data_IF_240436736110
#
_entry.id   IF_240436736110
#
_cell.length_a   1.000
_cell.length_b   1.000
_cell.length_c   1.000
_cell.angle_alpha   90.00
_cell.angle_beta   90.00
_cell.angle_gamma   90.00
#
_symmetry.space_group_name_H-M   'P 1'
#
loop_
_entity.id
_entity.type
_entity.pdbx_description
1 polymer ?
#
# COMPACT_ATOMS: atom_id res chain seq x y z
N UNK A 1 -26.42 -18.87 3.32
CA UNK A 1 -25.40 -18.44 4.17
C UNK A 1 -24.18 -18.51 3.20
N UNK A 2 -24.01 -19.68 2.93
CA UNK A 2 -22.65 -19.64 2.31
C UNK A 2 -21.87 -18.75 1.31
N UNK A 3 -23.00 -18.51 0.32
CA UNK A 3 -23.10 -17.00 -0.78
C UNK A 3 -22.76 -16.12 0.03
N UNK A 4 -24.13 -15.92 1.15
CA UNK A 4 -23.27 -14.09 1.29
C UNK A 4 -22.59 -13.90 1.82
N UNK A 5 -21.85 -15.09 2.72
CA UNK A 5 -20.34 -15.33 3.00
C UNK A 5 -19.30 -14.75 1.86
N UNK A 6 -19.79 -15.24 0.83
CA UNK A 6 -18.64 -15.43 -0.04
C UNK A 6 -18.55 -14.00 -0.72
N UNK A 7 -20.11 -13.69 -0.78
CA UNK A 7 -20.15 -12.15 -1.29
C UNK A 7 -19.75 -10.80 -0.53
N UNK A 8 -19.74 -11.45 1.10
CA UNK A 8 -19.40 -10.47 1.95
C UNK A 8 -17.47 -10.77 1.88
N UNK A 9 -17.48 -11.65 1.70
CA UNK A 9 -15.84 -11.79 1.75
C UNK A 9 -15.10 -11.41 0.41
N UNK A 10 -15.60 -11.23 -0.14
CA UNK A 10 -15.01 -10.43 -1.57
C UNK A 10 -15.45 -9.18 -1.66
N UNK A 11 -16.35 -8.37 -0.98
CA UNK A 11 -16.64 -6.97 -0.52
C UNK A 11 -15.52 -6.44 0.53
N UNK A 12 -15.09 -7.36 1.45
CA UNK A 12 -13.76 -7.30 2.71
C UNK A 12 -12.77 -7.15 1.97
N UNK A 13 -12.11 -8.16 0.86
CA UNK A 13 -11.08 -8.14 0.15
C UNK A 13 -10.87 -7.16 -0.67
N UNK A 14 -12.04 -6.53 -1.17
CA UNK A 14 -12.01 -5.35 -2.60
C UNK A 14 -11.87 -4.06 -1.31
N UNK A 15 -12.62 -4.25 -0.17
CA UNK A 15 -12.62 -2.94 0.44
C UNK A 15 -10.82 -2.72 1.21
N UNK A 16 -10.06 -3.77 1.35
CA UNK A 16 -9.06 -3.67 1.62
C UNK A 16 -7.70 -3.36 0.56
N UNK A 17 -8.19 -3.93 -0.20
CA UNK A 17 -7.53 -3.52 -2.19
C UNK A 17 -7.39 -1.78 -1.68
N UNK A 18 -8.51 -1.20 -1.59
CA UNK A 18 -8.75 0.22 -2.12
C UNK A 18 -8.19 0.79 -1.07
N UNK A 19 -7.56 -0.10 0.50
CA UNK A 19 -7.27 1.04 1.45
C UNK A 19 -5.94 0.71 1.41
N UNK A 20 -5.15 -0.30 0.64
CA UNK A 20 -3.69 -0.30 0.26
C UNK A 20 -3.67 0.41 -0.74
N UNK A 21 -3.85 0.60 -1.23
CA UNK A 21 -3.74 0.91 -2.83
C UNK A 21 -3.24 2.81 -2.18
N UNK A 22 -4.84 3.24 -1.14
CA UNK A 22 -4.58 4.46 -1.01
C UNK A 22 -3.44 4.82 0.20
N UNK A 23 -3.03 3.84 0.57
CA UNK A 23 -1.78 3.64 1.54
C UNK A 23 -0.85 4.24 0.44
N UNK A 24 -0.65 3.14 0.21
CA UNK A 24 0.78 2.97 -1.67
C UNK A 24 1.00 4.75 -2.03
N UNK A 25 -0.01 5.04 -2.34
CA UNK A 25 -0.35 6.29 -3.03
C UNK A 25 -0.48 7.19 -2.08
N UNK A 26 -0.50 7.42 -1.11
CA UNK A 26 -0.24 8.42 0.17
C UNK A 26 1.65 8.17 0.61
N UNK A 27 1.50 7.09 0.67
CA UNK A 27 3.54 7.45 1.23
C UNK A 27 3.77 7.42 -0.27
N UNK A 28 3.74 7.00 -1.25
CA UNK A 28 4.43 7.83 -2.49
C UNK A 28 4.87 9.27 -2.64
N UNK A 29 3.66 10.19 -2.44
CA UNK A 29 3.44 11.22 -2.70
C UNK A 29 4.12 11.91 -1.56
N UNK A 30 4.22 11.29 -0.41
CA UNK A 30 5.01 11.94 0.67
C UNK A 30 6.47 11.66 0.53
N UNK A 31 7.00 10.60 -0.28
CA UNK A 31 8.22 10.32 -0.40
C UNK A 31 8.96 11.03 -1.34
N UNK A 32 7.85 12.02 -2.51
CA UNK A 32 8.35 12.71 -3.33
C UNK A 32 8.67 13.84 -2.95
N UNK A 33 7.74 14.28 -2.16
CA UNK A 33 7.93 15.64 -1.39
C UNK A 33 8.99 16.11 -0.79
N UNK A 34 9.62 14.74 0.23
CA UNK A 34 10.53 14.81 0.80
C UNK A 34 11.90 15.12 -0.27
N UNK A 35 11.37 13.90 -0.88
CA UNK A 35 13.01 13.95 -1.86
C UNK A 35 12.92 15.42 -2.76
N UNK A 36 12.09 16.18 -3.13
CA UNK A 36 11.97 17.11 -3.73
C UNK A 36 12.70 18.56 -2.13
N UNK A 37 12.02 18.18 -0.89
CA UNK A 37 12.82 19.26 -0.15
C UNK A 37 14.50 18.47 0.05
N UNK A 38 15.04 17.46 0.00
CA UNK A 38 16.11 17.35 -0.23
C UNK A 38 17.07 17.67 -1.07
N UNK A 39 16.48 17.78 -2.63
CA UNK A 39 17.12 18.95 -3.33
C UNK A 39 17.11 20.47 -2.81
N UNK A 40 16.48 20.43 -2.56
CA UNK A 40 16.11 22.14 -2.21
C UNK A 40 17.04 22.31 -0.63
N UNK A 41 17.17 21.63 0.16
CA UNK A 41 17.64 22.29 1.17
C UNK A 41 19.07 21.70 0.98
N UNK A 42 19.33 20.69 0.51
CA UNK A 42 21.04 19.92 0.47
C UNK A 42 21.24 19.13 2.16
N UNK A 43 20.24 19.33 2.62
CA UNK A 43 20.70 18.17 3.94
C UNK A 43 19.83 16.56 3.71
N UNK A 44 20.65 16.11 4.07
CA UNK A 44 20.44 14.35 3.84
C UNK A 44 20.23 13.27 4.77
N UNK A 45 21.05 13.64 5.72
CA UNK A 45 20.94 12.91 7.50
C UNK A 45 19.52 12.48 7.44
N UNK A 46 18.54 13.56 8.19
CA UNK A 46 17.59 13.73 8.67
C UNK A 46 16.34 13.33 7.31
N UNK A 47 16.32 13.73 6.28
CA UNK A 47 15.92 13.07 5.30
C UNK A 47 15.80 11.69 4.60
N UNK A 48 17.21 11.26 4.62
CA UNK A 48 17.82 9.51 4.42
C UNK A 48 16.81 8.84 5.46
N UNK A 49 16.53 8.83 6.70
CA UNK A 49 15.55 8.55 7.61
C UNK A 49 14.26 8.51 7.30
N UNK A 50 14.03 9.78 7.04
CA UNK A 50 12.82 9.68 7.02
C UNK A 50 12.10 9.12 5.58
N UNK A 51 12.66 9.52 4.33
CA UNK A 51 12.70 8.59 3.16
C UNK A 51 12.47 7.24 3.34
N UNK A 52 13.21 6.94 3.80
CA UNK A 52 13.29 5.30 4.05
C UNK A 52 12.10 4.66 5.01
N UNK A 53 11.79 5.43 5.81
CA UNK A 53 10.22 5.23 5.86
C UNK A 53 9.39 5.01 5.40
N UNK A 54 9.49 5.85 4.29
CA UNK A 54 8.04 5.88 3.47
C UNK A 54 8.51 4.44 2.27
N UNK A 55 9.77 4.36 1.97
CA UNK A 55 9.91 3.27 1.57
C UNK A 55 10.00 1.99 1.69
N UNK A 56 9.75 2.21 3.27
CA UNK A 56 9.23 0.54 4.10
C UNK A 56 8.25 0.48 3.96
N UNK A 57 6.96 1.90 4.21
CA UNK A 57 5.40 1.90 3.94
C UNK A 57 5.55 0.93 2.46
N UNK A 58 5.61 1.56 1.47
CA UNK A 58 5.69 1.45 0.14
C UNK A 58 6.08 -0.08 -0.34
N UNK A 59 6.87 -0.80 0.62
CA UNK A 59 7.02 -1.88 0.17
C UNK A 59 6.55 -3.24 1.11
N UNK A 60 6.17 -2.83 2.26
CA UNK A 60 4.95 -2.98 3.06
C UNK A 60 3.68 -3.42 1.90
N UNK A 61 3.14 -2.43 2.04
CA UNK A 61 1.78 -2.38 1.03
C UNK A 61 2.14 -2.88 -0.54
N UNK A 62 2.65 -2.98 -0.75
CA UNK A 62 3.11 -3.79 -2.15
C UNK A 62 2.98 -5.34 -1.92
N UNK A 63 3.78 -5.75 -0.74
CA UNK A 63 3.84 -7.50 -0.45
C UNK A 63 2.18 -7.49 0.31
N UNK A 64 1.96 -6.58 0.97
CA UNK A 64 0.19 -6.96 1.08
C UNK A 64 -1.22 -7.21 0.23
N UNK A 65 -0.29 -6.20 -0.75
CA UNK A 65 -1.28 -6.22 -2.13
C UNK A 65 -1.10 -7.30 -2.77
N UNK A 66 0.38 -7.92 -2.91
CA UNK A 66 0.35 -9.09 -3.27
C UNK A 66 -0.09 -10.37 -2.63
N UNK A 67 -0.36 -10.53 -1.47
CA UNK A 67 -1.09 -11.40 -1.25
C UNK A 67 -2.25 -11.83 -1.07
N UNK A 68 -3.02 -10.36 -0.90
CA UNK A 68 -4.55 -10.10 -1.30
C UNK A 68 -4.68 -10.63 -2.79
N UNK A 69 -3.80 -10.28 -3.60
CA UNK A 69 -4.65 -10.85 -4.89
C UNK A 69 -4.23 -12.30 -4.91
N UNK A 70 -2.91 -12.85 -4.49
CA UNK A 70 -3.44 -14.23 -4.21
C UNK A 70 -5.08 -15.08 -3.79
N UNK A 71 -5.54 -13.76 -2.79
CA UNK A 71 -7.05 -15.12 -2.19
C UNK A 71 -7.87 -13.96 -3.32
N UNK A 72 -8.10 -12.72 -3.72
CA UNK A 72 -8.87 -12.71 -4.82
C UNK A 72 -8.84 -13.24 -5.73
N UNK A 73 -7.87 -13.86 -6.14
CA UNK A 73 -7.97 -14.89 -7.36
C UNK A 73 -8.46 -16.25 -6.97
N UNK A 74 -8.43 -16.75 -5.63
CA UNK A 74 -8.52 -17.50 -5.22
C UNK A 74 -10.36 -17.77 -5.43
N UNK A 75 -10.64 -16.87 -4.50
CA UNK A 75 -12.18 -16.39 -4.74
C UNK A 75 -13.19 -16.13 -5.95
N UNK A 76 -12.22 -15.67 -6.77
CA UNK A 76 -13.10 -15.68 -8.16
C UNK A 76 -13.39 -16.66 -8.48
N UNK A 77 -12.29 -17.78 -8.84
CA UNK A 77 -12.26 -19.42 -8.92
C UNK A 77 -13.25 -20.54 -7.85
N UNK A 78 -13.54 -19.92 -7.25
CA UNK A 78 -14.45 -20.40 -6.73
C UNK A 78 -16.06 -20.05 -7.21
#
# INVERSE_FOLDING_TARGET
MRKTCGSTGLMILNAIHSRLKADKEAAEANLEIILDRAVGTGECSDIVAEASKYVEQIANTMDQLAVLSQYLITTRKE
#
